data_IF_752998114357
#
_entry.id   IF_752998114357
#
_cell.length_a   1.000
_cell.length_b   1.000
_cell.length_c   1.000
_cell.angle_alpha   90.00
_cell.angle_beta   90.00
_cell.angle_gamma   90.00
#
_symmetry.space_group_name_H-M   'P 1'
#
loop_
_entity.id
_entity.type
_entity.pdbx_description
1 polymer ?
#
# COMPACT_ATOMS: atom_id res chain seq x y z
N UNK A 1 -9.32 4.01 -25.32
CA UNK A 1 -9.33 5.62 -27.06
C UNK A 1 -9.02 4.48 -27.82
N UNK A 2 -9.54 4.72 -29.22
CA UNK A 2 -9.23 4.70 -30.27
C UNK A 2 -9.18 5.32 -31.67
N UNK A 3 -8.06 5.29 -32.07
CA UNK A 3 -7.97 6.43 -33.71
C UNK A 3 -9.20 5.84 -34.34
N UNK A 4 -10.27 6.34 -34.78
CA UNK A 4 -11.10 5.68 -35.52
C UNK A 4 -11.19 7.16 -36.86
N UNK A 5 -10.96 6.94 -37.92
CA UNK A 5 -11.02 7.73 -39.03
C UNK A 5 -12.46 8.19 -39.42
N UNK A 6 -12.87 9.51 -39.75
CA UNK A 6 -14.00 10.04 -40.07
C UNK A 6 -14.05 10.96 -40.96
N UNK A 7 -15.22 10.68 -41.84
CA UNK A 7 -14.42 11.62 -43.22
C UNK A 7 -15.34 13.61 -42.77
N UNK A 8 -13.70 14.48 -42.92
CA UNK A 8 -14.07 15.68 -42.80
C UNK A 8 -14.86 16.31 -42.97
N UNK A 9 -16.10 16.72 -42.68
CA UNK A 9 -17.20 17.64 -42.53
C UNK A 9 -17.20 18.89 -43.81
N UNK A 10 -15.43 19.56 -43.30
CA UNK A 10 -15.44 20.85 -44.29
C UNK A 10 -14.55 20.18 -45.70
N UNK A 11 -14.14 18.86 -46.02
CA UNK A 11 -13.57 18.84 -47.13
C UNK A 11 -14.00 17.13 -47.55
N UNK A 12 -15.23 16.87 -48.42
CA UNK A 12 -15.45 15.34 -48.56
C UNK A 12 -14.87 14.65 -49.63
N UNK A 13 -14.43 13.52 -48.86
CA UNK A 13 -13.15 12.63 -49.53
C UNK A 13 -11.84 12.85 -48.69
N UNK A 14 -11.76 13.38 -47.67
CA UNK A 14 -10.51 13.86 -47.23
C UNK A 14 -10.78 12.98 -45.56
N UNK A 15 -10.38 11.70 -44.99
CA UNK A 15 -10.39 11.27 -44.09
C UNK A 15 -9.50 11.84 -42.22
N UNK A 16 -10.10 12.20 -41.68
CA UNK A 16 -9.47 13.24 -40.52
C UNK A 16 -9.27 11.57 -39.68
N UNK A 17 -8.31 11.13 -39.01
CA UNK A 17 -8.20 10.40 -37.87
C UNK A 17 -8.41 10.95 -36.61
N UNK A 18 -9.39 10.42 -35.76
CA UNK A 18 -9.60 11.57 -34.83
C UNK A 18 -9.62 10.49 -33.14
N UNK A 19 -9.11 10.79 -32.32
CA UNK A 19 -9.43 10.13 -30.98
C UNK A 19 -10.60 10.33 -30.31
N UNK A 20 -11.44 9.46 -30.43
CA UNK A 20 -12.80 9.18 -29.63
C UNK A 20 -12.62 8.56 -28.70
N UNK A 21 -13.48 8.94 -27.45
CA UNK A 21 -13.99 8.39 -26.76
C UNK A 21 -15.31 7.43 -27.05
N UNK A 22 -15.08 6.15 -27.16
CA UNK A 22 -15.97 5.17 -27.57
C UNK A 22 -15.94 4.16 -26.74
N UNK A 23 -16.58 3.93 -26.27
CA UNK A 23 -16.58 2.86 -24.91
C UNK A 23 -16.21 1.69 -25.26
N UNK A 24 -14.78 1.55 -24.40
CA UNK A 24 -13.57 0.43 -24.40
C UNK A 24 -14.38 -0.71 -23.88
N UNK A 25 -14.52 -1.87 -24.76
CA UNK A 25 -15.05 -3.09 -24.51
C UNK A 25 -15.95 -3.64 -23.20
N UNK A 26 -16.69 -4.65 -23.75
CA UNK A 26 -17.49 -5.07 -22.69
C UNK A 26 -16.92 -6.16 -22.04
N UNK A 27 -17.03 -5.56 -20.80
CA UNK A 27 -16.35 -6.57 -19.61
C UNK A 27 -17.48 -7.45 -19.18
N UNK A 28 -17.04 -8.64 -18.99
CA UNK A 28 -17.67 -9.74 -18.84
C UNK A 28 -17.29 -10.83 -17.75
N UNK A 29 -17.82 -11.05 -16.30
CA UNK A 29 -17.83 -11.24 -15.37
C UNK A 29 -18.65 -12.67 -15.44
N UNK A 30 -17.62 -13.68 -14.96
CA UNK A 30 -18.63 -15.13 -14.07
C UNK A 30 -17.92 -15.63 -13.26
N UNK A 31 -18.74 -15.56 -12.18
CA UNK A 31 -18.31 -15.90 -10.78
C UNK A 31 -19.14 -17.24 -9.94
N UNK A 32 -18.54 -17.46 -8.77
CA UNK A 32 -19.27 -18.39 -8.15
C UNK A 32 -19.10 -17.99 -6.63
N UNK A 33 -19.67 -18.09 -5.78
CA UNK A 33 -19.50 -17.83 -4.44
C UNK A 33 -20.22 -18.97 -3.80
N UNK A 34 -19.59 -19.57 -2.60
CA UNK A 34 -20.34 -20.78 -1.59
C UNK A 34 -20.07 -19.81 0.04
N UNK A 35 -20.53 -20.22 0.63
CA UNK A 35 -20.83 -20.59 1.93
C UNK A 35 -21.40 -21.77 2.84
N UNK A 36 -20.23 -21.77 3.74
CA UNK A 36 -20.71 -23.23 5.07
C UNK A 36 -21.27 -22.73 6.31
N UNK A 37 -22.06 -22.35 7.18
CA UNK A 37 -22.01 -22.31 8.20
C UNK A 37 -22.55 -23.39 9.18
N UNK A 38 -21.35 -23.43 10.08
CA UNK A 38 -21.79 -24.39 10.97
C UNK A 38 -21.97 -24.16 12.54
N UNK A 39 -22.71 -24.54 13.38
CA UNK A 39 -23.22 -23.63 14.54
C UNK A 39 -23.28 -25.28 15.50
N UNK A 40 -22.63 -25.34 16.43
CA UNK A 40 -22.73 -26.28 17.76
C UNK A 40 -23.38 -25.71 19.23
N UNK A 41 -24.15 -25.50 19.30
CA UNK A 41 -25.03 -25.39 20.57
C UNK A 41 -24.61 -23.48 20.70
N UNK A 42 -24.17 -23.30 22.21
CA UNK A 42 -24.29 -22.05 22.16
C UNK A 42 -22.19 -21.76 22.15
N UNK A 43 -21.67 -22.81 21.84
CA UNK A 43 -20.30 -22.83 22.16
C UNK A 43 -19.20 -22.48 20.99
N UNK A 44 -19.96 -23.20 19.99
CA UNK A 44 -19.32 -23.02 18.59
C UNK A 44 -19.83 -22.76 17.60
N UNK A 45 -19.47 -21.54 17.12
CA UNK A 45 -20.16 -20.76 15.70
C UNK A 45 -19.02 -21.04 14.64
N UNK A 46 -18.71 -21.39 13.28
CA UNK A 46 -18.48 -20.66 12.41
C UNK A 46 -18.53 -20.49 10.90
N UNK A 47 -18.49 -19.14 9.96
CA UNK A 47 -18.94 -19.25 8.55
C UNK A 47 -17.64 -19.58 7.98
N UNK A 48 -17.83 -20.24 6.45
CA UNK A 48 -16.41 -20.00 5.93
C UNK A 48 -17.05 -19.58 4.72
N UNK A 49 -16.70 -18.68 3.96
CA UNK A 49 -17.13 -18.02 2.28
C UNK A 49 -16.23 -18.07 1.22
N UNK A 50 -15.98 -18.51 0.38
CA UNK A 50 -15.28 -18.71 -0.77
C UNK A 50 -15.80 -18.00 -2.18
N UNK A 51 -15.17 -17.31 -3.00
CA UNK A 51 -15.84 -16.32 -4.01
C UNK A 51 -14.78 -16.56 -4.74
N UNK A 52 -14.99 -16.89 -6.17
CA UNK A 52 -14.41 -17.13 -7.51
C UNK A 52 -15.27 -16.23 -8.29
N UNK A 53 -13.85 -15.17 -9.09
CA UNK A 53 -14.69 -14.45 -10.04
C UNK A 53 -13.45 -14.39 -11.20
N UNK A 54 -14.39 -14.92 -12.14
CA UNK A 54 -13.60 -14.64 -13.64
C UNK A 54 -13.93 -13.72 -14.53
N UNK A 55 -13.04 -12.52 -14.95
CA UNK A 55 -13.29 -11.49 -16.10
C UNK A 55 -11.99 -11.60 -17.40
N UNK A 56 -12.99 -11.53 -18.17
CA UNK A 56 -12.77 -11.26 -19.34
C UNK A 56 -12.72 -9.96 -20.16
N UNK A 57 -11.88 -8.81 -20.40
CA UNK A 57 -12.01 -7.80 -21.07
C UNK A 57 -11.36 -7.93 -22.76
N UNK A 58 -11.87 -6.90 -23.54
CA UNK A 58 -11.52 -7.03 -24.62
C UNK A 58 -9.83 -6.73 -25.28
N UNK A 59 -8.62 -7.59 -25.29
CA UNK A 59 -7.68 -7.29 -25.60
C UNK A 59 -6.41 -7.34 -24.44
N UNK A 60 -7.41 -7.78 -23.05
CA UNK A 60 -7.17 -8.37 -21.91
C UNK A 60 -6.93 -10.15 -21.68
N UNK A 61 -5.57 -10.35 -21.07
CA UNK A 61 -6.08 -12.26 -20.40
C UNK A 61 -6.86 -12.08 -19.75
N UNK A 62 -7.54 -12.77 -19.56
CA UNK A 62 -8.82 -13.69 -18.54
C UNK A 62 -8.15 -13.35 -17.39
N UNK A 63 -8.75 -13.03 -16.61
CA UNK A 63 -8.24 -12.66 -15.31
C UNK A 63 -9.56 -13.72 -13.96
N UNK A 64 -8.69 -14.41 -13.29
CA UNK A 64 -9.48 -15.07 -12.53
C UNK A 64 -9.16 -14.78 -10.81
N UNK A 65 -9.80 -14.22 -10.29
CA UNK A 65 -9.56 -14.24 -8.47
C UNK A 65 -10.55 -14.47 -7.69
N UNK A 66 -9.48 -15.24 -6.99
CA UNK A 66 -10.40 -15.68 -5.52
C UNK A 66 -10.07 -14.82 -4.07
N UNK A 67 -11.13 -15.05 -3.22
CA UNK A 67 -11.75 -14.69 -1.92
C UNK A 67 -11.63 -15.84 -0.94
N UNK A 68 -11.42 -15.98 0.68
CA UNK A 68 -12.12 -17.06 1.06
C UNK A 68 -11.79 -15.90 2.57
N UNK A 69 -12.63 -15.89 2.81
CA UNK A 69 -13.25 -15.80 4.69
C UNK A 69 -14.08 -16.45 5.50
N UNK A 70 -13.84 -16.73 6.47
CA UNK A 70 -13.71 -17.34 7.23
C UNK A 70 -13.82 -16.71 8.93
N UNK A 71 -14.74 -17.02 9.70
CA UNK A 71 -15.27 -16.25 11.02
C UNK A 71 -15.63 -18.12 11.75
N UNK A 72 -14.59 -17.83 12.93
CA UNK A 72 -14.93 -18.89 13.89
C UNK A 72 -15.13 -18.12 15.00
N UNK A 73 -16.16 -18.23 15.88
CA UNK A 73 -16.56 -17.84 17.18
C UNK A 73 -16.72 -18.94 18.36
N UNK A 74 -16.35 -19.37 19.25
CA UNK A 74 -15.85 -20.08 20.35
C UNK A 74 -16.73 -19.31 21.61
N UNK A 75 -17.60 -19.76 22.60
CA UNK A 75 -17.32 -19.12 23.85
C UNK A 75 -17.65 -20.17 24.61
N UNK A 76 -16.42 -20.43 26.02
CA UNK A 76 -16.36 -21.58 26.77
C UNK A 76 -17.53 -21.06 28.00
N UNK A 77 -18.62 -22.32 28.12
CA UNK A 77 -19.82 -21.91 28.86
C UNK A 77 -19.35 -21.62 30.33
N UNK A 78 -20.44 -20.99 30.89
CA UNK A 78 -19.81 -20.61 32.14
C UNK A 78 -19.96 -21.38 33.39
N UNK A 79 -20.87 -22.70 33.09
CA UNK A 79 -20.77 -23.96 34.22
C UNK A 79 -19.39 -24.85 33.87
N UNK A 80 -18.16 -25.10 32.77
CA UNK A 80 -17.29 -25.87 32.28
C UNK A 80 -16.51 -25.34 33.64
N UNK A 81 -16.31 -26.54 34.00
CA UNK A 81 -15.21 -26.96 34.95
C UNK A 81 -15.73 -26.07 36.51
N UNK A 82 -16.71 -25.85 36.39
CA UNK A 82 -17.09 -25.47 37.85
C UNK A 82 -16.53 -25.56 39.24
N UNK A 83 -16.47 -24.69 40.03
CA UNK A 83 -15.57 -24.69 40.98
C UNK A 83 -13.71 -25.28 41.15
N UNK A 84 -13.76 -25.47 39.92
CA UNK A 84 -12.18 -25.19 39.81
C UNK A 84 -11.64 -23.65 39.36
N UNK A 85 -10.04 -23.57 39.51
CA UNK A 85 -9.62 -22.59 38.86
C UNK A 85 -9.49 -22.27 37.75
N UNK A 86 -9.43 -23.79 36.88
CA UNK A 86 -9.76 -23.77 35.48
C UNK A 86 -10.86 -22.23 35.13
N UNK A 87 -11.93 -23.28 35.61
CA UNK A 87 -13.65 -22.96 35.16
C UNK A 87 -13.60 -21.17 35.55
N UNK A 88 -13.12 -21.11 37.13
CA UNK A 88 -12.97 -19.58 37.33
C UNK A 88 -11.66 -18.56 36.45
N UNK A 89 -11.44 -19.01 35.70
CA UNK A 89 -10.50 -18.33 34.63
C UNK A 89 -11.17 -18.55 33.01
N UNK A 90 -11.39 -19.44 33.08
CA UNK A 90 -11.96 -19.56 31.67
C UNK A 90 -13.42 -19.47 31.32
N UNK A 91 -14.50 -19.36 32.12
CA UNK A 91 -15.61 -19.47 32.15
C UNK A 91 -16.02 -17.76 31.95
N UNK A 92 -17.21 -18.23 31.06
CA UNK A 92 -17.51 -16.62 29.86
C UNK A 92 -16.65 -16.49 29.31
N UNK A 93 -15.37 -16.70 29.32
CA UNK A 93 -14.34 -16.51 28.05
C UNK A 93 -15.22 -17.01 26.56
N UNK A 94 -14.67 -15.62 25.51
CA UNK A 94 -15.41 -15.44 24.15
C UNK A 94 -14.20 -15.35 23.13
N UNK A 95 -13.52 -16.30 21.93
CA UNK A 95 -13.00 -15.87 20.98
C UNK A 95 -13.45 -15.96 19.88
N UNK A 96 -13.09 -14.97 19.09
CA UNK A 96 -13.79 -14.56 17.84
C UNK A 96 -12.10 -15.13 17.13
N UNK A 97 -12.08 -15.33 16.21
CA UNK A 97 -11.15 -16.07 15.15
C UNK A 97 -11.76 -15.41 13.31
N UNK A 98 -10.95 -14.18 12.78
CA UNK A 98 -11.54 -13.90 11.44
C UNK A 98 -10.00 -14.12 10.60
N UNK A 99 -10.45 -15.17 9.31
CA UNK A 99 -9.56 -15.48 8.35
C UNK A 99 -10.06 -14.39 6.99
N UNK A 100 -8.74 -14.11 6.48
CA UNK A 100 -9.38 -13.55 5.37
C UNK A 100 -7.87 -13.90 3.97
N UNK A 101 -8.20 -14.15 3.02
CA UNK A 101 -7.37 -14.83 2.20
C UNK A 101 -7.43 -14.13 0.46
N UNK A 102 -6.97 -13.48 0.07
CA UNK A 102 -7.42 -13.14 -1.44
C UNK A 102 -6.19 -12.98 -2.78
N UNK A 103 -6.65 -13.55 -3.37
CA UNK A 103 -5.26 -13.20 -4.47
C UNK A 103 -5.28 -11.98 -5.12
N UNK A 104 -3.85 -11.93 -5.32
CA UNK A 104 -3.36 -10.65 -5.62
C UNK A 104 -4.01 -9.96 -7.09
N UNK A 105 -3.81 -8.61 -6.61
CA UNK A 105 -4.56 -7.30 -8.17
C UNK A 105 -3.46 -7.96 -9.28
N UNK A 106 -4.43 -8.25 -10.80
CA UNK A 106 -3.54 -8.42 -12.13
C UNK A 106 -3.14 -6.89 -12.14
N UNK A 107 -1.82 -7.04 -13.10
CA UNK A 107 -1.48 -6.07 -13.25
C UNK A 107 -0.60 -6.09 -15.05
N UNK A 108 -1.04 -5.02 -15.57
CA UNK A 108 0.45 -5.45 -16.74
C UNK A 108 1.85 -4.24 -16.16
N UNK A 109 2.91 -5.19 -16.44
CA UNK A 109 3.71 -4.43 -16.67
C UNK A 109 4.43 -3.59 -17.13
N UNK A 110 4.78 -2.28 -16.84
CA UNK A 110 4.98 -1.29 -17.72
C UNK A 110 6.90 -1.43 -18.26
N UNK A 111 7.39 -0.75 -19.16
CA UNK A 111 8.80 -0.47 -19.20
C UNK A 111 9.52 0.80 -18.35
N UNK A 112 10.44 0.05 -17.22
CA UNK A 112 10.61 0.82 -16.59
C UNK A 112 11.89 2.28 -17.39
N UNK A 113 10.58 3.57 -17.70
CA UNK A 113 11.43 4.71 -18.16
C UNK A 113 11.20 5.56 -16.49
N UNK A 114 10.89 5.40 -15.39
CA UNK A 114 11.31 6.20 -14.24
C UNK A 114 9.53 6.90 -13.99
N UNK A 115 8.79 6.28 -14.34
CA UNK A 115 7.85 7.46 -14.13
C UNK A 115 7.24 7.21 -12.59
N UNK A 116 7.04 5.80 -12.28
CA UNK A 116 6.91 6.11 -10.45
C UNK A 116 5.59 5.39 -10.52
N UNK A 117 4.75 4.45 -11.84
CA UNK A 117 3.33 4.06 -11.77
C UNK A 117 3.25 2.84 -11.06
N UNK A 118 2.18 2.75 -10.37
CA UNK A 118 1.40 1.49 -9.42
C UNK A 118 1.17 0.93 -10.71
N UNK A 119 0.69 -0.62 -9.82
CA UNK A 119 0.17 -1.38 -10.35
C UNK A 119 -1.32 -1.38 -10.21
N UNK A 120 -1.55 -0.16 -9.26
CA UNK A 120 -3.34 0.16 -9.25
C UNK A 120 -3.48 1.17 -10.09
N UNK A 121 -2.41 1.89 -10.66
CA UNK A 121 -2.69 3.05 -11.52
C UNK A 121 -1.98 2.47 -13.08
N UNK A 122 -2.07 1.64 -13.12
CA UNK A 122 -1.22 1.04 -14.70
C UNK A 122 -2.36 1.34 -15.68
N UNK A 123 -3.79 1.25 -15.32
CA UNK A 123 -4.46 1.66 -16.57
C UNK A 123 -4.90 3.16 -17.56
N UNK A 124 -4.67 3.57 -17.07
CA UNK A 124 -4.75 4.92 -17.89
C UNK A 124 -3.04 5.27 -18.53
N UNK A 125 -2.40 4.74 -17.66
CA UNK A 125 -0.34 4.93 -18.24
C UNK A 125 -0.61 4.17 -19.17
N UNK A 126 -1.42 2.99 -19.46
CA UNK A 126 -0.89 2.10 -20.76
C UNK A 126 -1.45 3.25 -21.96
N UNK A 127 -2.16 4.29 -21.94
CA UNK A 127 -1.91 4.98 -23.06
C UNK A 127 -1.13 6.28 -23.74
N UNK A 128 -0.01 6.09 -22.68
CA UNK A 128 1.48 7.00 -23.18
C UNK A 128 2.48 6.14 -22.52
N UNK A 129 2.54 4.97 -21.89
CA UNK A 129 3.27 4.02 -21.92
C UNK A 129 3.71 2.85 -22.61
N UNK A 130 4.41 2.52 -23.18
CA UNK A 130 4.89 0.81 -23.81
C UNK A 130 4.42 -0.19 -22.43
N UNK A 131 4.05 -0.85 -22.83
CA UNK A 131 3.10 -2.18 -21.62
C UNK A 131 5.16 -3.10 -22.10
N UNK A 132 6.11 -3.28 -20.95
CA UNK A 132 6.40 -4.89 -21.03
C UNK A 132 6.21 -6.02 -21.58
N UNK A 133 4.99 -6.67 -21.39
CA UNK A 133 4.20 -7.89 -21.48
C UNK A 133 2.81 -7.69 -21.92
N UNK A 134 1.70 -8.86 -22.32
CA UNK A 134 0.79 -8.69 -22.83
C UNK A 134 -0.14 -8.68 -21.46
N UNK A 135 -0.98 -7.76 -21.72
CA UNK A 135 -2.14 -6.98 -20.96
C UNK A 135 -2.48 -7.99 -19.58
N UNK A 136 -2.52 -7.68 -18.80
CA UNK A 136 -2.76 -8.30 -17.00
C UNK A 136 -2.61 -9.73 -16.93
N UNK A 137 -1.04 -9.69 -17.17
CA UNK A 137 -0.31 -10.92 -17.03
C UNK A 137 0.06 -11.12 -15.59
N UNK A 138 0.86 -10.10 -15.22
CA UNK A 138 1.57 -9.87 -13.96
C UNK A 138 0.09 -10.08 -12.81
N UNK A 139 0.62 -10.45 -11.74
CA UNK A 139 0.19 -10.41 -10.65
C UNK A 139 0.58 -10.24 -9.00
N UNK A 140 -0.15 -9.34 -8.07
CA UNK A 140 0.80 -8.93 -6.95
C UNK A 140 0.65 -10.41 -6.16
N UNK A 141 1.09 -10.70 -5.42
CA UNK A 141 0.76 -11.74 -3.95
C UNK A 141 -0.07 -11.74 -3.22
N UNK A 142 -0.49 -13.22 -3.10
CA UNK A 142 -1.86 -13.60 -2.11
C UNK A 142 -1.69 -12.76 -0.72
N UNK A 143 -2.59 -11.82 -0.67
CA UNK A 143 -3.06 -11.15 0.58
C UNK A 143 -3.93 -12.22 1.78
N UNK A 144 -3.48 -11.88 3.01
CA UNK A 144 -3.56 -13.03 3.79
C UNK A 144 -3.24 -12.34 5.50
N UNK A 145 -4.95 -12.27 6.04
CA UNK A 145 -4.60 -12.03 7.45
C UNK A 145 -5.25 -13.01 8.23
N UNK A 146 -5.07 -13.06 9.76
CA UNK A 146 -5.75 -13.80 11.01
C UNK A 146 -5.96 -13.05 11.68
N UNK A 147 -6.94 -12.56 12.13
CA UNK A 147 -6.89 -11.95 13.11
C UNK A 147 -7.67 -12.56 14.67
N UNK A 148 -7.56 -12.03 15.68
CA UNK A 148 -8.33 -12.85 16.82
C UNK A 148 -8.68 -12.01 18.09
N UNK A 149 -9.90 -12.36 18.04
CA UNK A 149 -10.74 -10.36 19.24
C UNK A 149 -10.70 -12.64 20.46
N UNK A 150 -10.06 -11.56 21.77
CA UNK A 150 -10.67 -12.70 23.39
C UNK A 150 -11.22 -11.69 23.62
N UNK A 151 -12.45 -11.93 24.13
CA UNK A 151 -13.38 -11.20 25.13
C UNK A 151 -13.79 -12.10 26.25
N UNK A 152 -14.05 -11.36 27.41
CA UNK A 152 -14.83 -11.55 28.78
C UNK A 152 -15.78 -11.00 29.25
N UNK A 153 -16.65 -11.34 30.29
CA UNK A 153 -17.61 -10.63 30.50
C UNK A 153 -17.18 -10.26 32.20
N UNK A 154 -17.23 -9.30 32.57
CA UNK A 154 -17.00 -9.47 33.91
C UNK A 154 -17.48 -8.53 34.93
N UNK A 155 -18.47 -9.50 35.72
CA UNK A 155 -19.46 -8.50 36.88
C UNK A 155 -18.52 -7.59 38.11
N UNK A 156 -18.94 -6.47 38.34
CA UNK A 156 -18.41 -6.34 39.33
C UNK A 156 -19.61 -5.39 39.96
N UNK A 157 -19.54 -4.55 41.48
CA UNK A 157 -20.46 -3.89 41.89
C UNK A 157 -20.58 -2.56 41.43
N UNK A 158 -20.06 -1.94 40.30
CA UNK A 158 -20.41 -0.60 39.43
C UNK A 158 -20.81 -1.11 38.06
N UNK A 159 -21.44 -2.17 38.13
CA UNK A 159 -21.51 -2.41 36.34
C UNK A 159 -20.95 -3.96 35.57
N UNK A 160 -21.50 -4.43 34.51
CA UNK A 160 -21.53 -5.19 33.98
C UNK A 160 -20.37 -5.01 32.69
N UNK A 161 -19.11 -5.52 32.77
CA UNK A 161 -17.77 -5.04 32.17
C UNK A 161 -17.17 -6.32 31.08
N UNK A 162 -17.09 -6.11 29.73
CA UNK A 162 -16.76 -6.87 28.97
C UNK A 162 -15.04 -5.86 28.53
N UNK A 163 -14.04 -7.06 28.72
CA UNK A 163 -12.88 -6.77 28.81
C UNK A 163 -12.22 -7.61 27.45
N UNK A 164 -11.38 -6.88 26.70
CA UNK A 164 -11.06 -7.37 25.26
C UNK A 164 -9.67 -7.30 25.29
N UNK A 165 -8.82 -8.15 24.41
CA UNK A 165 -7.82 -7.87 23.64
C UNK A 165 -7.81 -8.44 22.08
N UNK A 166 -7.92 -7.47 21.13
CA UNK A 166 -7.76 -7.48 19.80
C UNK A 166 -6.50 -7.55 19.11
N UNK A 167 -6.25 -8.50 18.25
CA UNK A 167 -5.04 -8.92 17.30
C UNK A 167 -5.10 -9.04 16.39
N UNK A 168 -4.39 -8.03 15.59
CA UNK A 168 -4.61 -7.57 14.09
C UNK A 168 -3.47 -8.77 13.78
N UNK A 169 -3.82 -8.99 12.14
CA UNK A 169 -2.45 -10.17 11.73
C UNK A 169 -1.79 -11.04 12.50
N UNK A 170 -2.18 -11.60 13.48
CA UNK A 170 -1.70 -12.45 14.44
C UNK A 170 -0.66 -12.85 14.28
N UNK A 171 -0.46 -13.29 12.72
CA UNK A 171 1.12 -14.74 12.90
C UNK A 171 2.29 -12.69 12.07
N UNK A 172 1.34 -11.90 11.63
CA UNK A 172 2.41 -10.98 11.10
C UNK A 172 3.00 -11.04 10.02
N UNK A 173 1.87 -11.63 9.22
CA UNK A 173 1.58 -11.81 7.67
C UNK A 173 2.26 -10.05 6.54
N UNK A 174 3.57 -10.57 5.70
CA UNK A 174 3.61 -9.32 4.99
C UNK A 174 3.00 -9.29 3.89
N UNK A 175 1.97 -8.07 3.87
CA UNK A 175 0.83 -8.15 2.45
C UNK A 175 1.63 -7.30 1.48
N UNK A 176 1.62 -7.85 0.43
CA UNK A 176 1.97 -6.87 -0.78
C UNK A 176 0.56 -6.38 -1.23
N UNK A 177 0.20 -5.36 -1.11
CA UNK A 177 -0.79 -4.95 -1.80
C UNK A 177 -0.77 -3.87 -3.09
N UNK A 178 1.00 -3.58 -3.55
CA UNK A 178 0.51 -2.72 -4.43
C UNK A 178 1.99 -2.96 -4.89
N UNK A 179 2.65 -2.94 -6.32
CA UNK A 179 4.28 -3.03 -6.97
C UNK A 179 4.55 -1.55 -7.80
N UNK A 180 5.61 -1.03 -7.78
CA UNK A 180 5.60 0.12 -8.96
C UNK A 180 5.16 -1.31 -10.54
N UNK A 181 4.62 -0.57 -11.28
CA UNK A 181 4.31 -1.48 -12.71
C UNK A 181 5.52 -1.83 -12.93
N UNK A 182 6.54 -0.73 -13.32
CA UNK A 182 7.23 -0.28 -13.98
C UNK A 182 8.90 -2.04 -13.77
N UNK A 183 8.73 -1.97 -12.30
CA UNK A 183 9.74 -3.11 -11.98
C UNK A 183 9.23 -4.81 -11.26
N UNK A 184 7.73 -4.52 -11.11
CA UNK A 184 6.84 -5.24 -10.30
C UNK A 184 7.20 -5.06 -8.48
N UNK A 185 7.91 -4.37 -8.24
CA UNK A 185 8.51 -4.89 -6.85
C UNK A 185 8.01 -3.40 -5.90
N UNK A 186 8.55 -3.43 -4.44
CA UNK A 186 8.38 -2.41 -4.13
C UNK A 186 9.49 -1.01 -4.32
N UNK A 187 10.08 -0.83 -5.08
CA UNK A 187 11.28 -0.20 -5.48
C UNK A 187 11.48 -0.07 -6.82
N UNK A 188 11.86 1.28 -7.26
CA UNK A 188 12.22 1.83 -8.58
C UNK A 188 13.15 2.63 -8.61
N UNK A 189 14.40 2.29 -8.21
CA UNK A 189 15.67 3.27 -8.55
C UNK A 189 15.98 4.22 -9.75
N UNK A 190 15.33 4.28 -10.97
CA UNK A 190 14.99 4.84 -12.24
C UNK A 190 14.21 6.03 -11.67
N UNK A 191 13.29 5.55 -11.31
CA UNK A 191 12.05 6.25 -10.38
C UNK A 191 13.00 7.64 -9.52
N UNK A 192 13.31 7.28 -8.69
CA UNK A 192 14.27 7.67 -7.63
C UNK A 192 14.58 8.58 -7.66
N UNK A 193 15.95 8.56 -9.11
CA UNK A 193 16.79 9.31 -9.23
C UNK A 193 16.22 10.62 -10.62
N UNK A 194 15.04 9.82 -11.34
CA UNK A 194 14.19 11.01 -12.24
C UNK A 194 13.60 11.85 -10.84
N UNK A 195 13.16 11.05 -9.67
CA UNK A 195 12.31 12.59 -9.07
C UNK A 195 13.35 13.68 -8.56
N UNK A 196 14.41 12.26 -7.82
CA UNK A 196 14.91 14.15 -7.07
C UNK A 196 16.18 14.50 -8.00
N UNK A 197 16.18 14.71 -9.40
CA UNK A 197 17.11 14.75 -10.45
C UNK A 197 17.48 16.45 -10.18
N UNK A 198 15.74 17.36 -9.88
CA UNK A 198 15.65 18.38 -9.95
C UNK A 198 16.19 19.05 -8.96
N UNK A 199 16.21 18.60 -7.83
CA UNK A 199 16.30 18.75 -6.49
C UNK A 199 17.91 19.00 -6.46
N UNK A 200 18.35 18.01 -6.74
CA UNK A 200 19.86 18.19 -7.09
C UNK A 200 20.77 19.49 -7.95
N UNK A 201 19.98 18.99 -8.84
CA UNK A 201 19.80 20.54 -9.77
C UNK A 201 19.82 22.14 -9.38
N UNK A 202 18.68 22.23 -8.06
CA UNK A 202 18.43 23.13 -7.92
C UNK A 202 19.26 23.72 -6.52
N UNK A 203 19.87 22.87 -6.08
CA UNK A 203 20.65 23.09 -4.85
C UNK A 203 22.10 23.64 -5.40
N UNK A 204 22.39 22.48 -6.49
CA UNK A 204 23.58 22.85 -7.20
C UNK A 204 23.20 24.26 -8.46
N UNK A 205 22.58 25.14 -8.93
CA UNK A 205 22.41 25.63 -9.17
C UNK A 205 22.47 27.19 -7.74
N UNK A 206 21.39 27.07 -6.83
CA UNK A 206 21.78 28.08 -5.55
C UNK A 206 22.86 28.51 -5.04
N UNK A 207 24.01 26.96 -4.93
CA UNK A 207 25.26 26.71 -4.17
C UNK A 207 26.14 27.72 -5.29
N UNK A 208 26.16 27.51 -6.70
CA UNK A 208 27.07 27.93 -7.20
C UNK A 208 26.62 29.75 -7.44
N UNK A 209 25.34 30.32 -7.24
CA UNK A 209 24.95 31.48 -7.65
C UNK A 209 25.28 32.17 -6.11
N UNK A 210 25.30 31.33 -5.07
CA UNK A 210 25.58 32.08 -3.69
C UNK A 210 27.20 32.02 -3.56
N UNK A 211 28.78 31.06 -4.67
CA UNK A 211 29.78 30.88 -4.86
C UNK A 211 30.31 29.99 -3.27
N UNK A 212 29.63 29.18 -3.11
CA UNK A 212 29.26 28.48 -2.10
C UNK A 212 29.84 26.62 -3.01
N UNK A 213 29.68 26.64 -4.18
CA UNK A 213 29.39 25.03 -4.81
C UNK A 213 31.16 25.30 -5.08
N UNK A 214 31.57 23.76 -4.38
CA UNK A 214 32.75 23.15 -4.52
C UNK A 214 32.83 22.21 -5.39
N UNK A 215 34.36 21.37 -4.96
CA UNK A 215 34.30 20.35 -6.19
C UNK A 215 33.67 19.54 -5.46
N UNK A 216 33.35 18.12 -6.87
CA UNK A 216 32.48 17.38 -6.57
C UNK A 216 30.85 17.31 -5.95
N UNK A 217 30.24 18.41 -6.29
CA UNK A 217 28.89 18.86 -6.06
C UNK A 217 29.03 19.27 -4.40
N UNK A 218 30.12 19.53 -3.75
CA UNK A 218 30.14 19.83 -1.85
C UNK A 218 29.81 21.56 -2.27
N UNK A 219 28.71 21.18 -1.09
CA UNK A 219 28.31 23.16 -0.99
C UNK A 219 28.57 23.19 0.82
N UNK A 220 29.55 24.23 0.55
CA UNK A 220 29.82 25.12 1.54
C UNK A 220 29.24 25.83 2.08
N UNK A 221 28.33 25.42 3.62
CA UNK A 221 27.39 26.14 4.35
C UNK A 221 28.12 26.81 5.95
N UNK A 222 29.64 26.91 5.77
CA UNK A 222 30.43 27.24 6.75
C UNK A 222 29.66 28.95 7.27
N UNK A 223 29.56 29.49 6.35
CA UNK A 223 29.07 30.93 6.16
C UNK A 223 27.72 31.00 5.17
N UNK A 224 26.60 31.48 6.45
CA UNK A 224 25.64 32.34 5.48
C UNK A 224 24.98 33.84 5.15
N UNK A 225 25.67 34.89 5.98
CA UNK A 225 25.81 36.10 5.50
C UNK A 225 25.48 36.91 4.03
N UNK A 226 26.74 36.20 3.82
CA UNK A 226 27.24 35.84 1.87
C UNK A 226 25.73 35.38 0.81
N UNK A 227 24.87 34.78 1.07
CA UNK A 227 23.86 34.19 1.23
C UNK A 227 22.99 34.77 0.25
N UNK A 228 22.11 35.03 -0.62
CA UNK A 228 21.23 35.80 -1.46
C UNK A 228 20.10 35.37 -0.19
N UNK A 229 19.71 34.34 0.09
CA UNK A 229 18.68 34.17 0.85
C UNK A 229 19.57 33.46 2.55
N UNK A 230 19.73 34.05 3.55
CA UNK A 230 20.97 33.23 4.70
C UNK A 230 19.61 32.46 5.32
N UNK A 231 18.63 32.63 4.70
CA UNK A 231 17.56 31.42 5.54
C UNK A 231 17.69 30.41 4.84
N UNK A 232 17.75 30.10 3.73
CA UNK A 232 17.84 28.76 3.01
C UNK A 232 19.71 28.06 2.89
N UNK A 233 20.43 29.23 3.47
CA UNK A 233 21.89 28.42 4.25
C UNK A 233 21.58 28.17 5.30
N UNK A 234 21.24 28.43 6.38
CA UNK A 234 20.58 28.05 7.58
C UNK A 234 20.13 27.02 7.55
N UNK A 235 18.41 26.63 6.84
CA UNK A 235 18.26 25.38 6.74
C UNK A 235 19.16 24.23 6.36
N UNK A 236 19.74 24.63 5.04
CA UNK A 236 21.03 23.51 4.56
C UNK A 236 21.68 22.79 5.32
N UNK A 237 22.33 23.74 6.63
CA UNK A 237 23.36 23.47 7.31
C UNK A 237 22.41 22.56 8.87
N UNK A 238 21.34 22.88 9.09
CA UNK A 238 20.23 22.04 9.81
C UNK A 238 20.19 20.73 9.39
N UNK A 239 19.91 20.71 7.94
CA UNK A 239 20.19 19.19 7.30
C UNK A 239 21.26 18.74 7.41
N UNK A 240 22.43 19.25 6.67
CA UNK A 240 23.97 18.87 6.99
C UNK A 240 24.09 18.08 8.61
N UNK A 241 23.82 18.92 9.35
CA UNK A 241 23.86 18.62 10.79
C UNK A 241 22.92 17.43 11.04
N UNK A 242 22.12 16.99 10.24
CA UNK A 242 21.44 15.71 10.47
C UNK A 242 21.31 14.63 9.92
N UNK A 243 21.93 14.67 8.88
CA UNK A 243 21.99 13.48 7.50
C UNK A 243 23.85 13.41 7.17
N UNK A 244 24.24 14.60 8.06
CA UNK A 244 25.81 14.22 7.52
C UNK A 244 26.40 14.46 9.17
N UNK A 245 27.76 15.57 9.19
CA UNK A 245 28.83 14.62 10.04
C UNK A 245 29.07 16.44 10.54
N UNK A 246 28.23 17.14 10.56
CA UNK A 246 28.22 18.55 11.49
C UNK A 246 29.40 19.64 10.74
N UNK A 247 30.24 19.48 9.39
CA UNK A 247 31.74 20.22 9.14
C UNK A 247 30.76 21.20 8.54
N UNK A 248 29.91 21.73 8.42
CA UNK A 248 29.94 22.61 7.48
C UNK A 248 29.70 22.74 5.81
N UNK A 249 30.17 21.23 5.48
CA UNK A 249 30.75 20.94 4.17
C UNK A 249 29.27 19.81 3.56
N UNK A 250 28.36 20.20 3.06
CA UNK A 250 27.28 19.55 2.49
C UNK A 250 27.68 18.63 1.33
N UNK A 251 28.30 17.43 1.70
CA UNK A 251 29.13 16.64 0.57
C UNK A 251 27.59 16.26 -0.48
N UNK A 252 28.16 15.55 -1.53
CA UNK A 252 27.26 14.50 -2.34
C UNK A 252 26.87 13.67 -1.67
N UNK A 253 27.69 12.90 -1.00
CA UNK A 253 27.33 11.83 -0.51
C UNK A 253 26.17 11.71 0.93
N UNK A 254 26.18 12.97 1.65
CA UNK A 254 24.78 13.44 2.51
C UNK A 254 23.80 14.07 1.70
N UNK A 255 23.84 14.85 0.69
CA UNK A 255 23.04 15.08 -0.24
C UNK A 255 22.08 13.95 -0.49
N UNK A 256 23.20 13.19 -0.97
CA UNK A 256 22.26 11.96 -1.33
C UNK A 256 21.45 11.10 -0.52
N UNK A 257 22.13 10.96 1.12
CA UNK A 257 21.18 10.87 2.54
C UNK A 257 20.00 11.50 2.75
N UNK A 258 20.01 13.10 2.89
CA UNK A 258 18.95 13.86 2.83
C UNK A 258 17.72 13.99 2.25
N UNK A 259 18.10 13.73 0.95
CA UNK A 259 16.99 13.47 -0.40
C UNK A 259 16.46 12.21 -0.51
N UNK A 260 17.49 11.08 -0.51
CA UNK A 260 17.01 9.28 -0.03
C UNK A 260 15.74 9.68 0.66
N UNK A 261 16.39 9.87 2.11
CA UNK A 261 15.54 10.15 3.40
C UNK A 261 14.22 10.55 3.12
N UNK A 262 14.59 11.74 2.22
CA UNK A 262 13.06 12.82 2.09
C UNK A 262 12.15 11.90 0.89
N UNK A 263 12.53 11.65 -0.22
CA UNK A 263 11.99 10.23 -0.96
C UNK A 263 11.32 9.40 -0.29
N UNK A 264 11.75 8.39 0.53
CA UNK A 264 11.07 7.03 1.17
C UNK A 264 10.43 7.66 2.27
N UNK A 265 10.54 9.05 2.89
CA UNK A 265 9.58 9.29 4.06
C UNK A 265 8.23 9.41 3.15
N UNK A 266 7.66 10.25 1.69
CA UNK A 266 6.56 10.08 0.99
C UNK A 266 5.85 8.81 0.08
N UNK A 267 7.16 8.52 -0.83
CA UNK A 267 7.33 7.06 -1.76
C UNK A 267 7.95 6.68 -1.58
N UNK A 268 8.29 6.06 -0.46
CA UNK A 268 8.98 4.61 0.23
C UNK A 268 7.97 3.37 0.60
N UNK A 269 8.97 2.22 0.75
CA UNK A 269 8.12 1.20 0.62
C UNK A 269 6.98 0.47 1.46
N UNK A 270 6.93 1.41 2.63
CA UNK A 270 5.73 1.24 3.45
C UNK A 270 4.20 0.86 2.52
N UNK A 271 4.02 2.51 1.54
CA UNK A 271 3.25 2.54 0.68
C UNK A 271 2.47 1.09 0.01
N UNK A 272 3.33 -0.08 -0.19
CA UNK A 272 3.49 -1.20 -1.29
C UNK A 272 2.96 -2.59 0.29
N UNK A 273 2.62 -2.00 1.70
CA UNK A 273 2.39 -3.05 2.68
C UNK A 273 1.02 -2.78 3.01
N UNK A 274 0.70 -4.11 3.29
CA UNK A 274 -0.67 -3.81 4.08
C UNK A 274 -0.34 -3.69 5.75
N UNK A 275 -1.16 -3.41 6.30
CA UNK A 275 -0.86 -3.22 8.10
C UNK A 275 -0.32 -4.72 8.75
N UNK A 276 0.78 -4.30 9.31
CA UNK A 276 1.13 -5.48 10.38
C UNK A 276 0.84 -5.42 11.50
N UNK A 277 1.30 -6.59 12.30
CA UNK A 277 0.96 -7.08 13.45
C UNK A 277 -0.13 -6.05 14.80
N UNK A 278 -1.09 -5.72 14.90
CA UNK A 278 -1.38 -4.63 15.91
C UNK A 278 -2.10 -5.92 17.10
N UNK A 279 -1.57 -4.91 18.62
CA UNK A 279 -2.28 -5.74 19.64
C UNK A 279 -3.53 -4.10 20.58
N UNK A 280 -4.90 -4.58 20.19
CA UNK A 280 -5.33 -3.30 21.14
C UNK A 280 -5.96 -4.34 22.40
N UNK A 281 -5.65 -3.51 23.44
CA UNK A 281 -6.79 -3.74 24.99
C UNK A 281 -7.55 -2.95 25.25
N UNK A 282 -8.71 -3.08 26.01
CA UNK A 282 -9.60 -2.32 26.05
C UNK A 282 -10.30 -3.06 27.04
N UNK A 283 -11.76 -1.92 27.93
CA UNK A 283 -12.65 -2.55 28.06
C UNK A 283 -14.31 -1.52 27.60
N UNK A 284 -15.05 -2.18 27.70
CA UNK A 284 -16.30 -1.59 27.40
C UNK A 284 -17.12 -1.69 28.71
N UNK A 285 -18.12 -0.91 28.88
CA UNK A 285 -19.21 -0.55 29.77
C UNK A 285 -20.59 -1.19 29.33
N UNK A 286 -20.75 -2.20 29.67
CA UNK A 286 -22.23 -2.37 29.22
C UNK A 286 -23.35 -1.40 29.93
N UNK A 287 -24.03 -0.22 29.67
CA UNK A 287 -24.95 0.72 30.21
C UNK A 287 -26.53 0.05 30.09
#
# INVERSE_FOLDING_TARGET
PRLLSYDDPANPGRSLTVNSLAETGEVHGTGVDVSLDFHRGAVLDATVAYSYLRTTEEGRVAVSTHAIGARVGMRVPSDWKAGSFLGAVAGDLQATVLLRAASGLPYTRLRNVGSGILASEEEPSLLLLSGAEPLGVSRLPWTKTVDLRLSRNVRTVGGDWTVFADFRNLFGFKNTIDAYAETGTDANDLYRVTALRDEYTRLQIEANANGALLAANTVDLRGCAGWQSPVNCVALQRVERRFGDGNGLYTQAEQDRALNTYFDSFTGAWRFHGPGRTVRVGMELRL
#
